data_IF_604767153993
#
_entry.id   IF_604767153993
#
_cell.length_a   1.000
_cell.length_b   1.000
_cell.length_c   1.000
_cell.angle_alpha   90.00
_cell.angle_beta   90.00
_cell.angle_gamma   90.00
#
_symmetry.space_group_name_H-M   'P 1'
#
loop_
_entity.id
_entity.type
_entity.pdbx_description
1 polymer ?
#
# COMPACT_ATOMS: atom_id res chain seq x y z
N UNK A 1 22.45 1.03 -1.27
CA UNK A 1 22.11 -0.16 0.11
C UNK A 1 20.60 1.12 0.73
N UNK A 2 19.75 0.93 0.25
CA UNK A 2 18.46 1.74 0.60
C UNK A 2 17.94 0.73 1.96
N UNK A 3 18.62 0.73 3.30
CA UNK A 3 18.13 0.13 4.22
C UNK A 3 16.90 0.66 4.79
N UNK A 4 15.82 0.12 3.95
CA UNK A 4 14.59 1.01 4.52
C UNK A 4 14.20 0.57 5.96
N UNK A 5 14.35 1.52 7.25
CA UNK A 5 14.01 0.61 8.44
C UNK A 5 12.82 0.63 8.16
N UNK A 6 12.18 -0.47 8.98
CA UNK A 6 10.55 -0.92 8.87
C UNK A 6 9.57 0.29 10.00
N UNK A 7 8.62 0.37 9.06
CA UNK A 7 7.60 1.57 9.51
C UNK A 7 7.12 0.57 10.77
N UNK A 8 7.07 1.51 11.57
CA UNK A 8 6.64 0.76 12.75
C UNK A 8 4.67 1.79 12.90
N UNK A 9 3.75 0.36 13.42
CA UNK A 9 2.42 0.77 13.41
C UNK A 9 1.78 0.56 14.70
N UNK A 10 1.69 1.38 15.33
CA UNK A 10 0.94 0.94 16.87
C UNK A 10 -0.76 0.69 16.46
N UNK A 11 -1.00 -0.38 16.78
CA UNK A 11 -2.10 -1.04 16.34
C UNK A 11 -3.00 -1.40 17.79
N UNK A 12 -4.61 -1.73 18.07
CA UNK A 12 -4.86 -2.30 18.86
C UNK A 12 -5.92 -3.08 18.68
N UNK A 13 -6.19 -4.20 19.33
CA UNK A 13 -6.97 -4.85 19.27
C UNK A 13 -8.82 -5.15 18.90
N UNK A 14 -9.45 -4.85 18.15
CA UNK A 14 -10.79 -4.59 18.32
C UNK A 14 -11.68 -5.50 18.57
N UNK A 15 -12.04 -5.02 19.47
CA UNK A 15 -13.66 -6.15 20.20
C UNK A 15 -14.62 -5.43 19.36
N UNK A 16 -15.05 -4.49 18.59
CA UNK A 16 -16.32 -3.69 18.31
C UNK A 16 -16.51 -4.05 16.76
N UNK A 17 -17.19 -4.44 16.10
CA UNK A 17 -18.21 -4.96 15.37
C UNK A 17 -18.99 -4.27 14.91
N UNK A 18 -19.24 -4.04 13.07
CA UNK A 18 -20.93 -3.33 12.59
C UNK A 18 -21.03 -2.12 13.09
N UNK A 19 -22.06 -1.60 12.91
CA UNK A 19 -22.63 -0.35 12.55
C UNK A 19 -21.67 0.78 13.68
N UNK A 20 -20.88 -0.06 14.98
CA UNK A 20 -20.17 0.41 15.71
C UNK A 20 -18.93 0.96 15.30
N UNK A 21 -18.68 0.67 13.85
CA UNK A 21 -17.30 1.36 13.43
C UNK A 21 -17.71 2.44 12.62
N UNK A 22 -18.71 3.00 12.32
CA UNK A 22 -18.79 4.47 12.50
C UNK A 22 -18.39 5.52 13.19
N UNK A 23 -18.63 5.11 14.38
CA UNK A 23 -18.27 5.82 16.06
C UNK A 23 -17.10 5.89 16.26
N UNK A 24 -15.88 4.68 15.41
CA UNK A 24 -14.34 4.72 15.48
C UNK A 24 -14.18 5.45 14.57
N UNK A 25 -14.53 5.21 13.54
CA UNK A 25 -13.99 6.63 11.94
C UNK A 25 -14.57 8.32 12.88
N UNK A 26 -15.35 8.29 13.10
CA UNK A 26 -15.86 9.75 13.85
C UNK A 26 -14.69 10.07 14.76
N UNK A 27 -14.14 8.95 15.79
CA UNK A 27 -12.99 9.02 17.00
C UNK A 27 -11.69 9.40 16.03
N UNK A 28 -11.60 9.15 14.48
CA UNK A 28 -10.31 9.07 13.76
C UNK A 28 -9.37 7.67 14.20
N UNK A 29 -10.14 7.12 14.09
CA UNK A 29 -9.66 5.65 14.47
C UNK A 29 -10.32 5.01 12.83
N UNK A 30 -9.17 4.12 12.67
CA UNK A 30 -9.55 3.29 10.90
C UNK A 30 -9.62 1.87 11.80
N UNK A 31 -10.51 0.95 11.29
CA UNK A 31 -10.49 -0.14 11.39
C UNK A 31 -9.75 -0.91 10.41
N UNK A 32 -9.26 -2.24 10.56
CA UNK A 32 -8.23 -2.67 9.75
C UNK A 32 -8.72 -4.40 10.27
N UNK A 33 -7.64 -5.25 9.10
CA UNK A 33 -7.62 -6.66 9.60
C UNK A 33 -6.33 -6.71 9.21
N UNK A 34 -5.45 -7.78 9.67
CA UNK A 34 -4.51 -8.44 9.63
C UNK A 34 -4.75 -9.84 9.21
N UNK A 35 -4.15 -10.75 8.53
CA UNK A 35 -4.63 -11.90 7.80
C UNK A 35 -3.44 -12.27 7.14
N UNK A 36 -3.38 -13.73 7.07
CA UNK A 36 -2.38 -14.24 6.09
C UNK A 36 -1.59 -15.58 7.13
N UNK A 37 -0.74 -16.18 5.75
CA UNK A 37 0.32 -17.34 6.56
C UNK A 37 -0.69 -18.54 7.71
N UNK A 38 -2.04 -18.37 7.36
CA UNK A 38 -2.67 -20.01 8.18
C UNK A 38 -3.16 -19.53 9.07
N UNK A 39 -2.91 -18.25 9.39
CA UNK A 39 -2.75 -18.11 11.46
C UNK A 39 -3.96 -17.02 10.85
N UNK A 40 -5.48 -16.97 11.76
CA UNK A 40 -6.27 -16.45 12.09
C UNK A 40 -6.11 -14.88 12.55
N UNK A 41 -7.30 -14.48 11.54
CA UNK A 41 -7.17 -12.87 11.16
C UNK A 41 -7.46 -12.09 12.39
N UNK A 42 -6.38 -11.25 12.40
CA UNK A 42 -6.65 -10.29 13.56
C UNK A 42 -7.20 -8.73 13.38
N UNK A 43 -8.40 -8.69 14.02
CA UNK A 43 -8.87 -7.18 13.66
C UNK A 43 -8.66 -6.13 14.44
N UNK A 44 -8.36 -5.13 14.07
CA UNK A 44 -7.45 -3.97 14.55
C UNK A 44 -8.34 -2.75 14.44
N UNK A 45 -7.59 -1.36 14.95
CA UNK A 45 -7.86 -0.39 15.04
C UNK A 45 -6.09 0.53 15.01
N UNK A 46 -6.63 1.37 13.93
CA UNK A 46 -5.24 2.21 14.26
C UNK A 46 -5.50 3.75 14.18
N UNK A 47 -4.76 4.43 15.05
CA UNK A 47 -4.77 6.48 14.54
C UNK A 47 -4.67 6.61 13.30
N UNK A 48 -5.80 7.55 12.86
CA UNK A 48 -5.79 7.40 11.48
C UNK A 48 -4.62 8.69 10.63
N UNK A 49 -4.21 9.87 11.94
CA UNK A 49 -2.90 10.31 11.50
C UNK A 49 -1.62 9.32 11.08
N UNK A 50 -1.45 8.59 12.26
CA UNK A 50 0.07 7.84 12.25
C UNK A 50 -0.45 6.49 11.10
N UNK A 51 -1.53 6.12 10.60
CA UNK A 51 -1.94 5.48 9.28
C UNK A 51 -1.40 6.08 7.67
N UNK A 52 -1.66 7.26 7.89
CA UNK A 52 -1.45 8.52 7.08
C UNK A 52 0.15 8.37 6.44
N UNK A 53 0.38 9.07 7.76
CA UNK A 53 1.90 9.30 7.49
C UNK A 53 2.59 8.29 7.40
N UNK A 54 1.93 6.16 7.85
CA UNK A 54 3.24 5.50 7.51
C UNK A 54 2.73 4.91 5.95
N UNK A 55 1.41 5.24 5.67
CA UNK A 55 1.16 4.96 3.89
C UNK A 55 2.02 5.94 2.87
N UNK A 56 1.65 7.28 3.44
CA UNK A 56 2.49 7.80 2.47
C UNK A 56 3.91 7.70 2.26
N UNK A 57 4.63 7.18 3.28
CA UNK A 57 5.85 6.47 3.53
C UNK A 57 6.30 5.39 2.94
N UNK A 58 4.90 4.70 2.78
CA UNK A 58 5.21 2.67 2.88
C UNK A 58 4.67 2.50 1.54
N UNK A 59 3.61 2.72 1.03
CA UNK A 59 2.96 2.59 -0.08
C UNK A 59 2.47 1.26 0.03
N UNK A 60 2.02 0.59 -0.87
CA UNK A 60 1.52 -0.79 -0.22
C UNK A 60 3.10 -1.55 -0.56
N UNK A 61 3.91 -1.33 -0.80
CA UNK A 61 5.67 -2.28 -0.98
C UNK A 61 6.52 -2.37 -0.18
N UNK A 62 6.30 -1.66 0.91
CA UNK A 62 6.81 -1.57 2.13
C UNK A 62 6.53 -2.47 3.47
N UNK A 63 7.42 -3.05 3.84
CA UNK A 63 7.08 -3.98 5.11
C UNK A 63 6.82 -2.56 6.09
N UNK A 64 5.15 -3.29 6.87
CA UNK A 64 4.89 -2.19 7.74
C UNK A 64 5.10 -3.12 9.04
N UNK A 65 5.57 -2.58 10.14
CA UNK A 65 5.40 -3.59 11.32
C UNK A 65 4.48 -3.07 12.52
N UNK A 66 3.62 -3.89 12.17
CA UNK A 66 1.90 -3.71 13.17
C UNK A 66 2.57 -4.20 14.58
N UNK A 67 2.84 -3.48 15.21
CA UNK A 67 2.76 -3.84 16.67
C UNK A 67 1.18 -3.78 17.36
N UNK A 68 0.76 -4.94 17.78
CA UNK A 68 -0.29 -5.56 18.22
C UNK A 68 -0.15 -5.65 19.48
N UNK A 69 -0.40 -5.18 20.90
CA UNK A 69 -0.14 -5.43 22.05
C UNK A 69 1.67 -6.00 22.30
N UNK A 70 1.64 -6.94 22.78
CA UNK A 70 3.14 -7.34 23.24
C UNK A 70 4.04 -7.84 21.67
N UNK A 71 2.76 -8.15 20.36
CA UNK A 71 3.73 -8.35 19.44
C UNK A 71 3.81 -7.61 18.15
N UNK A 72 4.94 -7.98 17.56
CA UNK A 72 5.20 -7.10 16.33
C UNK A 72 5.01 -8.19 15.28
N UNK A 73 4.37 -7.64 14.25
CA UNK A 73 3.88 -8.77 12.99
C UNK A 73 4.28 -7.43 11.62
N UNK A 74 5.11 -8.12 10.64
CA UNK A 74 5.74 -7.26 9.59
C UNK A 74 4.42 -7.92 8.88
N UNK A 75 3.89 -6.91 8.23
CA UNK A 75 2.91 -7.09 7.23
C UNK A 75 2.97 -5.81 6.16
N UNK A 76 2.15 -6.26 5.04
CA UNK A 76 2.04 -5.45 3.74
C UNK A 76 0.85 -4.87 4.00
N UNK A 77 0.61 -3.47 3.26
CA UNK A 77 -0.61 -3.00 3.00
C UNK A 77 -1.11 -3.46 1.73
N UNK A 78 -2.18 -4.26 1.90
CA UNK A 78 -2.51 -4.76 0.51
C UNK A 78 -3.90 -4.16 -0.34
N UNK A 79 -4.84 -3.60 0.52
CA UNK A 79 -5.76 -2.68 0.37
C UNK A 79 -6.00 -1.39 1.29
N UNK A 80 -6.77 -0.02 0.50
CA UNK A 80 -6.95 0.91 1.39
C UNK A 80 -8.50 0.82 0.51
N UNK A 81 -9.20 1.09 1.72
CA UNK A 81 -10.83 1.06 1.50
C UNK A 81 -11.12 2.64 1.32
N UNK A 82 -11.05 3.50 0.66
CA UNK A 82 -11.22 5.04 0.37
C UNK A 82 -13.10 5.45 0.24
N UNK A 83 -13.43 6.40 0.71
CA UNK A 83 -14.77 7.03 0.88
C UNK A 83 -14.62 7.82 -0.81
N UNK A 84 -15.59 7.37 -1.56
CA UNK A 84 -15.91 8.09 -2.72
C UNK A 84 -16.03 9.71 -2.98
N UNK A 85 -16.62 10.13 -1.75
CA UNK A 85 -17.10 11.55 -1.78
C UNK A 85 -16.18 12.13 -1.26
N UNK A 86 -15.68 11.96 0.27
CA UNK A 86 -14.92 12.67 1.77
C UNK A 86 -13.58 12.27 1.36
N UNK A 87 -13.30 11.10 0.35
CA UNK A 87 -11.73 10.60 0.14
C UNK A 87 -10.99 10.58 2.03
N UNK A 88 -12.22 9.91 2.69
CA UNK A 88 -11.77 9.28 4.40
C UNK A 88 -11.56 7.73 4.09
N UNK A 89 -10.47 7.10 4.92
CA UNK A 89 -9.87 5.84 4.96
C UNK A 89 -11.24 5.13 5.68
N UNK A 90 -11.93 4.12 4.94
CA UNK A 90 -12.78 3.51 5.78
C UNK A 90 -12.33 2.11 6.33
N UNK A 91 -11.45 1.29 5.58
CA UNK A 91 -10.94 -0.06 6.06
C UNK A 91 -9.09 0.57 5.79
N UNK A 92 -8.58 -0.72 6.06
CA UNK A 92 -6.89 -1.15 5.45
C UNK A 92 -6.96 -2.87 6.11
N UNK A 93 -6.37 -3.20 4.74
CA UNK A 93 -6.08 -4.42 4.96
C UNK A 93 -4.85 -4.91 5.12
N UNK A 94 -4.00 -5.47 5.97
CA UNK A 94 -2.83 -5.79 6.24
C UNK A 94 -2.58 -7.52 6.13
N UNK A 95 -1.79 -7.40 5.28
CA UNK A 95 -1.26 -9.18 4.22
C UNK A 95 0.14 -9.40 5.64
N UNK A 96 0.08 -10.40 6.60
CA UNK A 96 1.48 -11.33 7.24
C UNK A 96 1.86 -11.37 5.81
N UNK A 97 3.66 -11.54 6.16
CA UNK A 97 4.27 -11.73 5.06
C UNK A 97 5.41 -11.91 5.81
N UNK A 98 6.18 -13.58 5.23
CA UNK A 98 7.12 -14.17 5.89
C UNK A 98 8.36 -13.79 4.66
N UNK A 99 9.72 -12.94 5.85
CA UNK A 99 11.02 -12.29 4.99
C UNK A 99 11.20 -13.39 4.02
N UNK A 100 11.25 -14.69 4.41
CA UNK A 100 12.00 -15.93 3.47
C UNK A 100 10.90 -16.60 2.17
N UNK A 101 9.68 -15.46 1.92
CA UNK A 101 8.82 -15.95 0.99
C UNK A 101 8.71 -15.17 0.10
N UNK A 102 8.41 -15.71 -0.63
CA UNK A 102 7.84 -13.92 -1.95
C UNK A 102 6.75 -14.01 -1.87
N UNK A 103 6.24 -12.38 -2.16
CA UNK A 103 4.71 -12.27 -2.31
C UNK A 103 4.49 -11.77 -3.56
N UNK A 104 3.36 -11.60 -3.74
CA UNK A 104 2.64 -10.66 -5.30
C UNK A 104 1.90 -8.93 -4.14
N UNK A 105 2.67 -8.93 -5.01
CA UNK A 105 2.07 -7.22 -4.42
C UNK A 105 2.26 -6.37 -6.13
N UNK A 106 1.39 -5.51 -5.78
CA UNK A 106 0.82 -4.10 -6.79
C UNK A 106 2.12 -3.10 -6.86
N UNK A 107 3.05 -2.69 -7.93
CA UNK A 107 3.73 -1.71 -7.96
C UNK A 107 3.36 -0.75 -8.69
N UNK A 108 3.06 0.75 -8.35
CA UNK A 108 2.75 1.38 -9.58
C UNK A 108 3.40 1.80 -10.43
N UNK A 109 3.06 2.15 -11.69
CA UNK A 109 4.06 2.16 -12.93
C UNK A 109 4.51 4.13 -12.61
N UNK A 110 5.33 4.42 -12.98
CA UNK A 110 5.54 6.07 -12.92
C UNK A 110 6.13 6.05 -14.03
N UNK A 111 5.83 7.12 -15.31
CA UNK A 111 6.18 7.77 -16.27
C UNK A 111 7.45 8.60 -16.17
N UNK A 112 8.75 8.55 -16.87
CA UNK A 112 9.26 9.41 -16.33
C UNK A 112 10.00 10.00 -17.88
N UNK A 113 10.56 11.30 -17.49
CA UNK A 113 10.93 11.78 -19.35
C UNK A 113 10.08 12.47 -20.42
N UNK A 114 10.26 13.20 -21.00
CA UNK A 114 9.64 13.65 -22.42
C UNK A 114 9.56 13.16 -23.54
N UNK A 115 8.40 12.25 -23.99
CA UNK A 115 8.41 11.75 -25.84
C UNK A 115 8.69 12.74 -26.38
N UNK A 116 9.59 12.62 -27.63
CA UNK A 116 9.39 13.50 -28.43
C UNK A 116 8.11 12.89 -29.90
N UNK A 117 7.52 12.06 -29.21
CA UNK A 117 5.82 11.98 -30.36
C UNK A 117 5.08 12.75 -29.62
N UNK A 118 4.58 13.49 -27.96
CA UNK A 118 3.90 13.67 -27.42
C UNK A 118 4.08 15.41 -27.64
N UNK A 119 5.68 16.01 -28.08
CA UNK A 119 5.87 17.06 -28.19
C UNK A 119 5.50 17.58 -29.82
N UNK A 120 4.95 16.50 -30.37
CA UNK A 120 4.88 16.65 -31.78
C UNK A 120 3.15 16.85 -31.87
N UNK A 121 2.46 16.05 -30.65
CA UNK A 121 1.21 16.50 -30.65
C UNK A 121 0.30 14.97 -30.22
N UNK A 122 1.23 14.13 -30.54
CA UNK A 122 0.79 12.83 -30.09
C UNK A 122 0.29 12.70 -28.38
N UNK A 123 -0.67 12.21 -28.20
CA UNK A 123 -1.17 12.06 -26.99
C UNK A 123 -0.98 10.59 -25.88
N UNK A 124 -0.31 11.02 -25.09
CA UNK A 124 0.22 9.35 -24.20
C UNK A 124 -1.28 8.91 -23.86
N UNK A 125 -1.27 7.62 -23.36
CA UNK A 125 -2.26 6.87 -22.85
C UNK A 125 -1.75 5.76 -23.06
N UNK A 126 -1.74 6.00 -20.81
CA UNK A 126 -0.98 4.87 -19.92
C UNK A 126 -2.16 3.93 -19.92
N UNK A 127 -2.07 2.34 -20.12
CA UNK A 127 -3.31 1.30 -20.03
C UNK A 127 -2.81 1.08 -18.84
N UNK A 128 -1.55 0.73 -17.89
CA UNK A 128 -1.69 0.20 -16.94
C UNK A 128 -0.86 0.90 -16.08
N UNK A 129 -1.33 1.22 -14.90
CA UNK A 129 -1.08 1.96 -13.79
C UNK A 129 -0.05 1.39 -12.36
N UNK A 130 -0.46 0.25 -12.74
CA UNK A 130 0.19 -0.93 -11.51
C UNK A 130 0.49 -2.22 -12.11
N UNK A 131 1.95 -3.18 -11.73
CA UNK A 131 2.12 -4.36 -12.74
C UNK A 131 1.77 -5.14 -11.01
N UNK A 132 1.76 -6.33 -11.56
CA UNK A 132 2.01 -7.19 -9.96
C UNK A 132 3.30 -7.99 -10.08
N UNK A 133 3.96 -7.83 -9.15
CA UNK A 133 5.35 -8.15 -9.40
C UNK A 133 5.71 -9.47 -7.74
N UNK A 134 6.33 -10.36 -8.07
CA UNK A 134 6.63 -11.51 -7.12
C UNK A 134 7.66 -11.52 -6.86
N UNK A 135 7.75 -10.64 -5.93
CA UNK A 135 9.37 -10.84 -5.12
C UNK A 135 9.66 -11.15 -3.78
N UNK A 136 10.84 -11.22 -3.33
CA UNK A 136 10.90 -11.18 -1.74
C UNK A 136 10.58 -9.78 -1.25
N UNK A 137 9.92 -10.02 -0.21
CA UNK A 137 9.19 -8.59 0.37
C UNK A 137 10.34 -7.31 0.54
N UNK A 138 11.68 -7.55 0.88
CA UNK A 138 12.74 -6.30 0.88
C UNK A 138 13.66 -6.13 -0.65
N UNK A 139 12.80 -6.88 -1.64
CA UNK A 139 13.33 -7.14 -2.52
C UNK A 139 12.43 -6.06 -3.48
N UNK A 140 10.98 -5.51 -2.61
CA UNK A 140 10.31 -4.96 -3.62
C UNK A 140 10.36 -3.55 -3.93
N UNK A 141 10.50 -3.27 -5.36
CA UNK A 141 10.54 -1.85 -5.63
C UNK A 141 9.72 -0.94 -5.60
N UNK A 142 9.55 0.31 -4.72
CA UNK A 142 8.54 1.40 -4.73
C UNK A 142 7.68 1.68 -5.58
N UNK A 143 8.33 2.17 -7.03
CA UNK A 143 7.92 2.17 -7.70
C UNK A 143 8.60 1.51 -9.41
N UNK A 144 7.72 1.18 -10.28
CA UNK A 144 8.98 1.31 -11.65
C UNK A 144 8.69 2.32 -12.27
N UNK A 145 9.63 2.65 -12.53
CA UNK A 145 9.73 3.65 -13.25
C UNK A 145 10.22 3.90 -15.53
N UNK A 146 9.81 4.15 -16.03
CA UNK A 146 9.36 3.54 -17.34
C UNK A 146 10.12 4.95 -18.26
N UNK A 147 11.17 5.37 -18.49
CA UNK A 147 11.60 6.13 -19.37
C UNK A 147 11.14 6.49 -21.09
N UNK A 148 9.75 7.44 -21.08
CA UNK A 148 9.54 7.38 -22.38
C UNK A 148 9.99 8.57 -23.57
N UNK A 149 11.28 8.58 -22.95
CA UNK A 149 12.33 9.75 -23.96
C UNK A 149 12.41 8.81 -25.65
N UNK A 150 12.27 7.25 -24.85
CA UNK A 150 12.76 6.68 -26.16
C UNK A 150 11.52 6.10 -27.44
N UNK A 151 10.54 6.84 -27.10
CA UNK A 151 9.44 6.81 -27.83
C UNK A 151 9.30 8.05 -28.77
N UNK A 152 9.61 7.41 -30.14
CA UNK A 152 9.91 8.64 -31.08
C UNK A 152 8.35 8.88 -32.03
N UNK A 153 7.89 7.43 -32.27
CA UNK A 153 6.52 7.67 -33.13
C UNK A 153 5.51 7.32 -32.44
N UNK A 154 4.33 7.45 -33.18
CA UNK A 154 2.91 7.28 -32.82
C UNK A 154 2.33 5.98 -32.99
N UNK A 155 2.45 5.30 -31.85
CA UNK A 155 2.03 3.72 -32.14
C UNK A 155 2.88 3.15 -31.69
N UNK A 156 4.01 2.91 -31.14
CA UNK A 156 4.78 2.45 -30.20
C UNK A 156 4.36 2.00 -28.71
#
# INVERSE_FOLDING_TARGET
>A
MNTTQPLQLACEVRTTFGKKNRALRKSLFIPGVIYGEGQDPISITLPYKTFLETFRKAGETTIVECQVGDKTIPTLITDVSVHSVKETILHVDFRRVNLKKKVETSVPVVIVGDSPAVKAGGVLLQQMQEEKVEALPQNIHHEISINIAIITEVGQ
#
